data_IF_303872902007
#
_entry.id   IF_303872902007
#
_cell.length_a   1.000
_cell.length_b   1.000
_cell.length_c   1.000
_cell.angle_alpha   90.00
_cell.angle_beta   90.00
_cell.angle_gamma   90.00
#
_symmetry.space_group_name_H-M   'P 1'
#
loop_
_entity.id
_entity.type
_entity.pdbx_description
1 polymer ?
#
# COMPACT_ATOMS: atom_id res chain seq x y z
N UNK A 1 14.23 12.36 57.89
CA UNK A 1 15.88 12.11 57.81
C UNK A 1 16.84 12.74 56.36
N UNK A 2 17.32 13.54 56.50
CA UNK A 2 18.63 13.91 56.60
C UNK A 2 19.13 13.23 55.38
N UNK A 3 19.41 14.42 54.42
CA UNK A 3 20.44 15.39 54.56
C UNK A 3 20.34 16.34 53.17
N UNK A 4 20.78 18.25 54.29
CA UNK A 4 21.25 19.11 53.13
C UNK A 4 22.63 18.40 52.89
N UNK A 5 23.14 19.31 51.42
CA UNK A 5 24.42 20.34 51.36
C UNK A 5 24.85 20.31 49.62
N UNK A 6 25.39 21.38 49.02
CA UNK A 6 26.05 22.78 49.78
C UNK A 6 25.76 23.64 48.57
N UNK A 7 25.65 24.73 47.99
CA UNK A 7 25.83 25.81 47.04
C UNK A 7 26.34 27.02 48.10
N UNK A 8 27.72 27.14 47.76
CA UNK A 8 28.60 28.52 48.25
C UNK A 8 28.80 29.89 47.04
N UNK A 9 28.60 30.71 47.08
CA UNK A 9 28.70 31.58 46.73
C UNK A 9 30.05 32.45 46.90
N UNK A 10 30.90 33.33 46.33
CA UNK A 10 31.17 34.63 46.48
C UNK A 10 32.17 34.87 44.84
N UNK A 11 32.61 36.34 44.40
CA UNK A 11 32.23 37.49 44.80
C UNK A 11 33.04 38.22 44.07
N UNK A 12 32.68 39.10 43.44
CA UNK A 12 33.21 40.90 42.92
C UNK A 12 34.51 41.20 42.46
N UNK A 13 34.40 41.31 41.02
CA UNK A 13 35.97 42.17 40.87
C UNK A 13 35.78 43.28 39.34
N UNK A 14 35.35 44.89 40.39
CA UNK A 14 35.23 45.13 38.77
C UNK A 14 36.77 46.48 38.61
N UNK A 15 36.84 46.65 37.36
CA UNK A 15 37.11 47.55 36.52
C UNK A 15 36.86 48.20 35.43
N UNK A 16 36.36 49.40 35.69
CA UNK A 16 35.93 50.37 34.92
C UNK A 16 37.00 51.26 34.22
N UNK A 17 37.33 51.45 33.06
CA UNK A 17 38.16 53.11 32.48
C UNK A 17 36.89 53.71 31.02
N UNK A 18 36.95 54.53 31.77
CA UNK A 18 35.94 55.74 31.20
C UNK A 18 36.88 56.90 30.21
N UNK A 19 36.46 56.37 28.67
CA UNK A 19 36.87 57.19 27.76
C UNK A 19 35.89 58.20 27.22
N UNK A 20 36.17 59.40 26.56
CA UNK A 20 34.49 60.39 26.15
C UNK A 20 34.86 60.54 24.78
N UNK A 21 33.43 60.37 24.79
CA UNK A 21 32.41 61.11 23.64
C UNK A 21 33.26 61.43 21.86
N UNK A 22 32.33 60.96 21.15
CA UNK A 22 31.66 61.57 20.12
C UNK A 22 30.62 60.90 19.27
N UNK A 23 29.51 60.56 18.91
CA UNK A 23 29.04 61.90 18.51
C UNK A 23 28.69 61.38 16.54
N UNK A 24 27.92 60.32 16.76
CA UNK A 24 27.35 59.77 15.05
C UNK A 24 26.20 59.14 15.39
N UNK A 25 25.49 59.00 15.16
CA UNK A 25 23.58 58.94 14.59
C UNK A 25 23.84 57.69 13.62
N UNK A 26 23.74 56.53 14.05
CA UNK A 26 23.62 54.87 13.55
C UNK A 26 22.33 55.31 13.49
N UNK A 27 22.14 55.53 12.07
CA UNK A 27 21.25 54.89 11.46
C UNK A 27 20.93 53.31 11.87
N UNK A 28 19.93 52.42 12.38
CA UNK A 28 20.13 51.68 12.63
C UNK A 28 19.79 50.78 11.38
N UNK A 29 20.66 50.37 11.00
CA UNK A 29 20.58 49.59 9.35
C UNK A 29 20.06 48.61 9.74
N UNK A 30 18.35 48.37 9.07
CA UNK A 30 17.79 47.47 9.16
C UNK A 30 18.14 45.99 8.34
N UNK A 31 18.57 45.05 9.37
CA UNK A 31 19.46 44.16 9.39
C UNK A 31 18.46 43.26 8.10
N UNK A 32 18.83 43.64 6.75
CA UNK A 32 18.47 43.00 5.51
C UNK A 32 18.33 41.48 5.88
N UNK A 33 17.01 40.74 6.37
CA UNK A 33 17.15 39.14 6.62
C UNK A 33 17.76 38.65 5.24
N UNK A 34 18.71 37.33 5.63
CA UNK A 34 19.80 37.52 4.69
C UNK A 34 18.42 36.31 3.56
N UNK A 35 18.30 36.86 2.13
CA UNK A 35 17.53 35.71 1.48
C UNK A 35 17.75 34.66 1.32
N UNK A 36 16.58 33.72 1.10
CA UNK A 36 16.67 32.48 0.87
C UNK A 36 16.61 32.56 -1.15
N UNK A 37 17.75 31.78 -1.31
CA UNK A 37 17.47 31.87 -3.08
C UNK A 37 18.16 30.26 -3.22
N UNK A 38 17.89 30.19 -5.04
CA UNK A 38 17.97 29.36 -5.64
C UNK A 38 18.10 28.75 -6.68
N UNK A 39 18.05 28.16 -7.82
CA UNK A 39 17.92 27.29 -8.73
C UNK A 39 17.03 26.25 -9.23
N UNK A 40 16.08 26.43 -10.23
CA UNK A 40 14.76 25.34 -10.35
C UNK A 40 15.53 24.87 -11.93
N UNK A 41 15.46 23.38 -11.55
CA UNK A 41 15.82 22.18 -12.87
C UNK A 41 15.09 21.04 -12.84
N UNK A 42 15.08 20.53 -13.97
CA UNK A 42 14.64 19.06 -14.19
C UNK A 42 15.89 18.34 -14.18
N UNK A 43 15.32 17.14 -14.15
CA UNK A 43 16.63 15.88 -14.11
C UNK A 43 17.45 15.79 -14.87
N UNK A 44 17.07 16.28 -16.60
CA UNK A 44 18.12 16.47 -17.14
C UNK A 44 18.84 17.71 -17.68
N UNK A 45 18.86 18.60 -16.25
CA UNK A 45 19.55 19.74 -16.12
C UNK A 45 19.25 20.54 -16.50
N UNK A 46 17.83 21.17 -17.53
CA UNK A 46 17.16 22.48 -18.19
C UNK A 46 16.89 23.02 -17.05
N UNK A 47 16.99 23.93 -16.83
CA UNK A 47 16.41 25.40 -16.13
C UNK A 47 14.89 25.73 -16.91
N UNK A 48 14.34 26.19 -15.16
CA UNK A 48 13.20 25.83 -15.32
C UNK A 48 12.30 27.23 -15.31
N UNK A 49 12.06 28.40 -15.73
CA UNK A 49 11.72 29.51 -15.88
C UNK A 49 10.33 29.80 -15.77
N UNK A 50 9.92 30.95 -14.62
CA UNK A 50 8.81 31.29 -14.56
C UNK A 50 7.52 30.23 -13.76
N UNK A 51 8.69 29.55 -12.91
CA UNK A 51 8.20 28.78 -11.71
C UNK A 51 7.60 29.46 -10.49
N UNK A 52 6.80 29.00 -10.22
CA UNK A 52 6.68 30.25 -8.96
C UNK A 52 7.47 28.95 -7.45
N UNK A 53 8.22 29.65 -6.64
CA UNK A 53 9.18 28.94 -5.81
C UNK A 53 8.03 29.28 -4.22
N UNK A 54 7.35 28.57 -3.48
CA UNK A 54 6.21 28.63 -2.37
C UNK A 54 7.20 28.33 -1.08
N UNK A 55 7.41 29.57 -0.24
CA UNK A 55 7.78 28.81 1.56
C UNK A 55 6.36 28.50 1.96
N UNK A 56 5.90 27.51 2.13
CA UNK A 56 4.86 27.12 2.97
C UNK A 56 5.18 26.79 4.49
N UNK A 57 4.30 27.08 5.36
CA UNK A 57 4.76 27.10 6.77
C UNK A 57 4.47 25.36 7.16
N UNK A 58 5.25 24.98 8.20
CA UNK A 58 5.20 23.78 8.12
C UNK A 58 4.04 23.04 9.51
N UNK A 59 3.18 24.58 9.70
CA UNK A 59 2.25 24.79 10.54
C UNK A 59 1.04 24.62 9.95
N UNK A 60 1.13 25.32 8.62
CA UNK A 60 -0.33 25.20 8.07
C UNK A 60 -0.54 23.69 7.75
N UNK A 61 0.53 22.85 6.79
CA UNK A 61 0.26 21.70 6.52
C UNK A 61 0.20 20.58 8.02
N UNK A 62 0.74 20.92 9.38
CA UNK A 62 0.44 20.43 10.41
C UNK A 62 -1.16 20.73 11.07
N UNK A 63 -1.73 21.58 10.62
CA UNK A 63 -2.81 21.81 10.63
C UNK A 63 -3.78 21.48 9.83
N UNK A 64 -3.66 20.83 8.59
CA UNK A 64 -4.48 20.51 8.04
C UNK A 64 -5.24 18.95 8.39
N UNK A 65 -6.79 19.11 8.13
CA UNK A 65 -7.51 18.14 8.78
C UNK A 65 -7.04 16.49 8.86
N UNK A 66 -6.82 15.56 9.78
CA UNK A 66 -6.44 14.36 9.60
C UNK A 66 -7.58 14.00 8.37
N UNK A 67 -6.65 13.01 7.21
CA UNK A 67 -7.31 12.38 6.33
C UNK A 67 -8.21 11.28 6.72
N UNK A 68 -9.37 11.21 6.57
CA UNK A 68 -9.99 10.23 6.78
C UNK A 68 -10.35 9.37 5.74
N UNK A 69 -10.57 7.52 6.05
CA UNK A 69 -11.08 6.97 4.99
C UNK A 69 -12.10 7.31 3.85
N UNK A 70 -13.34 8.39 4.87
CA UNK A 70 -14.13 9.08 3.95
C UNK A 70 -13.88 9.99 2.79
N UNK A 71 -12.57 10.91 3.40
CA UNK A 71 -12.21 12.22 2.23
C UNK A 71 -11.34 11.25 0.90
N UNK A 72 -11.03 9.98 1.04
CA UNK A 72 -10.80 8.58 0.07
C UNK A 72 -11.63 8.11 -0.75
N UNK A 73 -12.85 8.23 0.09
CA UNK A 73 -13.71 7.73 -0.99
C UNK A 73 -14.45 7.87 -2.06
N UNK A 74 -14.72 7.37 -3.34
CA UNK A 74 -14.72 7.59 -4.71
C UNK A 74 -16.74 7.66 -4.24
N UNK A 75 -17.07 9.37 -4.82
CA UNK A 75 -18.49 9.33 -5.09
C UNK A 75 -18.53 8.43 -6.79
N UNK A 76 -19.75 7.63 -6.47
CA UNK A 76 -20.18 7.10 -7.96
C UNK A 76 -20.54 7.81 -9.11
N UNK A 77 -19.83 7.93 -10.12
CA UNK A 77 -20.84 8.96 -11.42
C UNK A 77 -21.65 8.53 -11.83
N UNK A 78 -21.94 7.26 -11.74
CA UNK A 78 -23.32 6.87 -12.18
C UNK A 78 -23.26 6.16 -13.96
N UNK A 79 -21.82 6.38 -14.16
CA UNK A 79 -21.49 6.05 -15.58
C UNK A 79 -19.95 5.28 -15.36
N UNK A 80 -19.71 4.24 -14.65
CA UNK A 80 -18.86 3.33 -14.33
C UNK A 80 -17.20 3.22 -15.27
N UNK A 81 -17.11 4.91 -14.70
CA UNK A 81 -15.61 5.31 -14.43
C UNK A 81 -15.86 5.86 -12.74
N UNK A 82 -14.81 5.82 -12.36
CA UNK A 82 -14.43 6.08 -10.92
C UNK A 82 -13.73 7.76 -11.43
N UNK A 83 -14.48 8.76 -11.43
CA UNK A 83 -14.08 10.22 -11.01
C UNK A 83 -14.09 10.27 -10.02
N UNK A 84 -12.88 10.76 -9.50
CA UNK A 84 -11.75 10.78 -7.91
C UNK A 84 -11.54 12.64 -8.06
N UNK A 85 -12.82 13.41 -7.92
CA UNK A 85 -12.55 14.42 -7.46
C UNK A 85 -12.86 14.81 -6.40
N UNK A 86 -13.61 14.44 -5.41
CA UNK A 86 -12.67 14.55 -3.54
C UNK A 86 -11.81 14.06 -3.05
N UNK A 87 -11.30 13.20 -3.98
CA UNK A 87 -10.32 12.49 -3.23
C UNK A 87 -8.55 13.39 -3.74
N UNK A 88 -8.96 13.94 -4.57
CA UNK A 88 -7.82 15.31 -5.28
C UNK A 88 -7.88 16.38 -4.62
N UNK A 89 -8.80 16.37 -3.53
CA UNK A 89 -8.88 17.84 -2.79
C UNK A 89 -8.49 17.63 -1.49
N UNK A 90 -7.40 16.34 -1.10
CA UNK A 90 -7.04 16.05 0.04
C UNK A 90 -5.79 15.07 0.25
N UNK A 91 -5.64 14.79 -1.39
CA UNK A 91 -4.32 13.85 -1.48
C UNK A 91 -2.84 14.46 -2.11
N UNK A 92 -2.90 15.98 -2.09
CA UNK A 92 -1.69 16.45 -2.45
C UNK A 92 -1.63 18.13 -1.70
N UNK A 93 -1.31 17.71 -0.29
CA UNK A 93 -1.70 18.61 0.88
C UNK A 93 -0.14 20.18 0.57
N UNK A 94 0.90 19.82 -0.08
CA UNK A 94 1.61 21.43 -0.33
C UNK A 94 0.69 21.96 -1.29
N UNK A 95 0.21 21.10 -2.73
CA UNK A 95 -0.44 21.45 -4.10
C UNK A 95 -1.84 22.29 -3.30
N UNK A 96 -2.39 21.55 -3.27
CA UNK A 96 -3.60 22.24 -1.97
C UNK A 96 -3.63 23.63 -1.30
N UNK A 97 -2.50 23.59 -0.50
CA UNK A 97 -2.04 24.77 0.18
C UNK A 97 -1.88 26.00 -0.44
N UNK A 98 -1.06 25.71 -1.62
CA UNK A 98 0.09 26.54 -2.93
C UNK A 98 -1.64 27.20 -3.79
N UNK A 99 -2.50 25.99 -4.08
CA UNK A 99 -3.86 26.71 -4.61
C UNK A 99 -4.34 27.45 -4.01
N UNK A 100 -4.62 27.38 -2.47
CA UNK A 100 -6.21 27.93 -1.55
C UNK A 100 -5.45 29.15 -1.31
N UNK A 101 -3.74 28.90 -0.69
CA UNK A 101 -3.43 30.24 0.35
C UNK A 101 -1.89 30.70 -0.89
N UNK A 102 -1.70 30.41 -1.68
CA UNK A 102 -0.67 30.67 -1.55
C UNK A 102 -0.39 31.96 -2.37
N UNK A 103 -1.44 32.99 -2.76
CA UNK A 103 -1.41 34.52 -2.02
C UNK A 103 -0.34 35.17 -0.97
N UNK A 104 -1.10 34.46 0.10
CA UNK A 104 -0.49 34.61 1.06
C UNK A 104 0.72 34.13 1.79
N UNK A 105 1.44 32.80 1.14
CA UNK A 105 2.70 32.44 1.36
C UNK A 105 3.67 33.24 0.81
N UNK A 106 4.88 33.28 1.42
CA UNK A 106 6.25 33.89 0.67
C UNK A 106 6.87 33.10 -0.38
N UNK A 107 6.38 34.16 -1.77
CA UNK A 107 6.60 33.44 -2.70
C UNK A 107 7.97 34.35 -3.59
N UNK A 108 8.52 33.58 -4.86
CA UNK A 108 9.36 34.27 -6.05
C UNK A 108 9.02 33.16 -7.04
N UNK A 109 9.11 34.04 -8.67
CA UNK A 109 8.93 33.80 -9.66
C UNK A 109 10.75 33.02 -9.86
N UNK A 110 11.37 31.99 -10.55
CA UNK A 110 12.25 31.83 -11.39
C UNK A 110 12.40 32.64 -12.39
N UNK A 111 13.32 33.54 -13.07
CA UNK A 111 13.84 33.96 -13.88
C UNK A 111 14.34 33.31 -15.26
N UNK A 112 14.80 33.32 -16.41
CA UNK A 112 14.82 32.87 -16.93
C UNK A 112 16.08 31.81 -17.63
N UNK A 113 17.17 31.97 -15.97
CA UNK A 113 17.95 30.80 -15.64
C UNK A 113 17.97 30.02 -14.71
N UNK A 114 16.40 30.08 -14.04
CA UNK A 114 15.92 29.47 -13.28
C UNK A 114 16.36 29.60 -12.04
N UNK A 115 16.74 30.93 -11.74
CA UNK A 115 17.02 31.68 -10.87
C UNK A 115 16.06 32.69 -9.82
N UNK A 116 15.70 32.16 -8.23
CA UNK A 116 14.98 33.11 -7.48
C UNK A 116 15.39 33.69 -6.10
N UNK A 117 14.85 34.80 -5.89
CA UNK A 117 15.26 35.24 -4.34
C UNK A 117 13.87 35.55 -3.76
N UNK A 118 13.76 34.69 -2.49
CA UNK A 118 12.73 35.35 -1.24
C UNK A 118 13.19 36.29 -0.56
N UNK A 119 13.12 37.46 0.00
CA UNK A 119 14.03 38.16 1.41
C UNK A 119 12.64 38.22 2.11
N UNK A 120 14.00 38.25 3.62
CA UNK A 120 12.44 38.15 4.72
C UNK A 120 11.66 37.34 4.90
N UNK A 121 12.86 35.89 4.81
CA UNK A 121 12.21 34.93 5.60
C UNK A 121 12.40 34.94 7.11
N UNK A 122 10.84 34.72 7.26
CA UNK A 122 10.79 34.97 8.83
C UNK A 122 10.78 33.51 9.72
N UNK A 123 10.87 33.27 11.14
CA UNK A 123 11.83 32.34 11.98
C UNK A 123 10.43 31.26 11.85
N UNK A 124 11.06 30.78 11.60
CA UNK A 124 9.83 29.02 11.36
C UNK A 124 10.73 27.69 10.52
N UNK A 125 9.12 27.02 10.49
CA UNK A 125 9.83 26.05 9.46
C UNK A 125 8.94 25.72 8.19
N UNK A 126 9.59 25.81 6.86
CA UNK A 126 9.16 25.91 6.01
C UNK A 126 9.12 24.75 4.76
N UNK A 127 8.19 24.19 4.25
CA UNK A 127 8.44 23.60 3.16
C UNK A 127 8.62 23.94 2.05
N UNK A 128 9.47 23.51 0.94
CA UNK A 128 10.49 24.38 -0.46
C UNK A 128 9.02 23.60 -1.71
N UNK A 129 8.37 24.11 -2.27
CA UNK A 129 7.32 23.85 -2.93
C UNK A 129 7.40 24.76 -4.48
N UNK A 130 7.45 23.88 -5.45
CA UNK A 130 7.58 24.67 -6.83
C UNK A 130 6.45 24.20 -7.82
N UNK A 131 5.61 25.21 -8.27
CA UNK A 131 4.49 25.28 -9.52
C UNK A 131 5.24 25.84 -10.05
N UNK A 132 5.77 24.70 -11.24
CA UNK A 132 6.06 24.82 -12.74
C UNK A 132 4.88 25.99 -13.70
N UNK A 133 4.84 26.86 -14.67
CA UNK A 133 4.00 27.63 -14.80
C UNK A 133 3.88 26.97 -16.31
N UNK A 134 4.46 25.35 -16.78
CA UNK A 134 4.39 24.59 -18.42
C UNK A 134 3.73 23.35 -17.87
N UNK A 135 3.24 22.48 -19.38
CA UNK A 135 2.85 21.52 -18.95
C UNK A 135 3.55 20.43 -18.88
N UNK A 136 5.15 20.24 -18.94
CA UNK A 136 6.02 19.50 -19.15
C UNK A 136 6.93 19.18 -18.00
N UNK A 137 6.48 19.78 -16.57
CA UNK A 137 6.84 19.86 -15.69
C UNK A 137 5.92 19.51 -14.56
N UNK A 138 5.96 18.46 -13.30
CA UNK A 138 5.19 18.34 -12.83
C UNK A 138 5.16 19.39 -11.51
N UNK A 139 4.19 19.85 -10.39
CA UNK A 139 4.39 20.62 -9.52
C UNK A 139 5.41 19.75 -8.17
N UNK A 140 5.83 20.71 -7.20
CA UNK A 140 6.69 19.92 -6.06
C UNK A 140 8.08 20.23 -6.15
N UNK A 141 8.91 19.55 -6.02
CA UNK A 141 10.59 19.32 -6.26
C UNK A 141 11.29 18.66 -5.21
N UNK A 142 12.65 18.59 -5.02
CA UNK A 142 13.09 17.67 -4.40
C UNK A 142 13.91 17.93 -3.05
N UNK A 143 13.09 18.97 -2.93
CA UNK A 143 12.76 20.01 -1.17
C UNK A 143 11.57 19.92 -0.56
N UNK A 144 10.41 19.58 -1.80
CA UNK A 144 9.06 19.72 -0.61
C UNK A 144 8.98 18.57 0.40
N UNK A 145 9.73 17.42 0.28
CA UNK A 145 9.24 16.53 1.17
C UNK A 145 9.40 16.24 2.88
N UNK A 146 10.25 17.10 2.99
CA UNK A 146 11.31 18.12 4.51
C UNK A 146 11.22 19.42 4.47
N UNK A 147 10.48 19.76 5.98
CA UNK A 147 10.64 21.21 5.91
C UNK A 147 12.22 21.49 6.84
N UNK A 148 12.05 22.85 6.58
CA UNK A 148 13.20 23.13 6.48
C UNK A 148 13.35 24.54 7.34
N UNK A 149 14.64 24.65 8.78
CA UNK A 149 14.52 25.96 9.29
C UNK A 149 14.62 27.22 8.69
N UNK A 150 14.02 28.20 8.97
CA UNK A 150 14.57 29.64 8.60
C UNK A 150 16.07 29.64 8.13
N UNK A 151 16.81 29.37 9.18
CA UNK A 151 18.65 29.02 9.21
C UNK A 151 18.95 28.23 8.16
N UNK A 152 17.93 27.15 7.49
CA UNK A 152 18.63 26.58 6.34
C UNK A 152 18.07 27.36 5.21
N UNK A 153 17.60 27.75 5.26
CA UNK A 153 17.14 29.13 4.00
C UNK A 153 17.84 30.27 3.81
N UNK A 154 17.48 31.32 4.72
CA UNK A 154 18.60 32.71 4.96
C UNK A 154 19.95 32.16 4.48
N UNK A 155 20.28 32.77 3.64
CA UNK A 155 21.59 33.40 3.16
C UNK A 155 22.23 31.92 2.25
N UNK A 156 21.51 30.60 2.25
CA UNK A 156 21.76 29.95 1.35
C UNK A 156 21.07 29.95 -0.14
N UNK A 157 21.67 29.29 -1.51
CA UNK A 157 21.61 28.91 -2.20
C UNK A 157 21.64 27.63 -2.83
N UNK A 158 20.19 27.42 -2.76
CA UNK A 158 19.56 25.92 -2.70
C UNK A 158 19.37 25.71 -4.31
N UNK A 159 19.69 24.55 -4.65
CA UNK A 159 19.68 23.79 -5.94
C UNK A 159 18.18 22.91 -5.72
N UNK A 160 17.56 23.04 -6.44
CA UNK A 160 15.99 22.40 -6.36
C UNK A 160 16.09 21.43 -7.68
N UNK A 161 15.59 20.59 -7.79
CA UNK A 161 14.87 20.05 -8.74
C UNK A 161 13.71 19.36 -8.80
N UNK A 162 12.48 19.30 -9.79
CA UNK A 162 11.46 19.67 -10.54
C UNK A 162 11.17 18.30 -11.16
N UNK A 163 10.45 17.42 -10.90
CA UNK A 163 9.89 15.96 -12.51
C UNK A 163 9.68 16.62 -13.90
N UNK A 164 9.85 16.25 -14.98
CA UNK A 164 8.96 16.37 -16.02
C UNK A 164 8.04 15.58 -16.03
N UNK A 165 6.83 15.79 -16.84
CA UNK A 165 5.98 15.02 -16.97
C UNK A 165 6.12 13.70 -18.06
N UNK A 166 5.81 12.34 -17.79
CA UNK A 166 5.99 11.60 -18.81
C UNK A 166 5.46 12.27 -20.25
N UNK A 167 6.42 12.12 -21.49
CA UNK A 167 6.19 12.06 -22.80
C UNK A 167 4.66 11.36 -23.40
N UNK A 168 3.65 11.76 -24.28
CA UNK A 168 3.01 10.86 -24.93
C UNK A 168 3.30 9.32 -25.35
N UNK A 169 4.80 9.46 -25.89
CA UNK A 169 5.23 8.02 -26.32
C UNK A 169 6.08 7.56 -24.89
N UNK A 170 5.90 8.06 -23.44
CA UNK A 170 6.69 7.12 -22.78
C UNK A 170 5.86 5.78 -22.63
N UNK A 171 6.42 4.92 -22.43
CA UNK A 171 6.31 3.37 -22.20
C UNK A 171 6.55 2.72 -20.89
N UNK A 172 5.54 2.07 -20.06
CA UNK A 172 5.86 1.62 -18.38
C UNK A 172 7.12 0.45 -19.31
N UNK A 173 8.25 0.28 -18.10
CA UNK A 173 8.96 -0.58 -18.44
C UNK A 173 8.98 -1.64 -17.29
N UNK A 174 8.71 -1.60 -16.65
CA UNK A 174 8.36 -2.36 -15.59
C UNK A 174 9.31 -2.07 -14.15
N UNK A 175 9.51 -2.83 -13.30
CA UNK A 175 10.45 -2.31 -12.00
C UNK A 175 11.29 -3.32 -12.42
N UNK A 176 11.63 -4.60 -13.01
CA UNK A 176 12.64 -5.11 -13.72
C UNK A 176 13.98 -4.38 -14.33
N UNK A 177 13.97 -3.56 -15.56
CA UNK A 177 14.46 -3.05 -16.03
C UNK A 177 15.26 -1.87 -15.48
N UNK A 178 14.56 -0.97 -14.07
CA UNK A 178 15.34 -0.32 -13.40
C UNK A 178 16.01 -1.32 -12.56
N UNK A 179 15.68 -2.20 -11.95
CA UNK A 179 16.74 -3.21 -11.05
C UNK A 179 18.19 -3.51 -12.03
N UNK A 180 17.60 -3.67 -13.43
CA UNK A 180 18.84 -4.08 -13.93
C UNK A 180 20.27 -2.70 -14.09
N UNK A 181 19.88 -1.44 -13.71
CA UNK A 181 20.81 -0.66 -13.92
C UNK A 181 20.83 0.17 -12.30
N UNK A 182 20.04 -0.28 -11.55
CA UNK A 182 20.13 -0.02 -10.45
C UNK A 182 19.90 -1.16 -8.95
N UNK A 183 21.25 -1.67 -9.47
CA UNK A 183 21.80 -2.97 -8.83
C UNK A 183 21.52 -2.88 -7.17
N UNK A 184 21.74 -1.88 -6.77
CA UNK A 184 21.83 -1.48 -5.01
C UNK A 184 20.57 -2.00 -4.38
N UNK A 185 19.26 -1.74 -5.71
CA UNK A 185 17.93 -2.15 -5.21
C UNK A 185 17.25 -3.17 -5.26
N UNK A 186 18.02 -4.05 -5.74
CA UNK A 186 17.77 -5.18 -5.62
C UNK A 186 17.01 -6.74 -5.02
N UNK A 187 17.35 -6.07 -3.59
CA UNK A 187 16.92 -6.74 -2.43
C UNK A 187 15.58 -6.10 -2.21
N UNK A 188 14.92 -5.69 -3.20
CA UNK A 188 13.57 -4.73 -3.31
C UNK A 188 12.50 -6.16 -3.62
N UNK A 189 13.03 -7.29 -4.28
CA UNK A 189 12.85 -8.30 -4.71
C UNK A 189 12.21 -9.78 -3.82
N UNK A 190 12.91 -9.27 -2.16
CA UNK A 190 12.52 -9.99 -1.55
C UNK A 190 11.64 -9.76 -0.13
N UNK A 191 11.40 -8.12 -0.96
CA UNK A 191 10.60 -7.65 0.16
C UNK A 191 9.07 -8.03 -0.17
N UNK A 192 7.91 -8.41 1.19
CA UNK A 192 6.52 -8.55 1.39
C UNK A 192 5.60 -7.81 0.34
N UNK A 193 6.44 -6.70 -0.15
CA UNK A 193 5.11 -6.32 -1.35
C UNK A 193 5.34 -6.92 -2.66
N UNK A 194 6.75 -7.27 -2.88
CA UNK A 194 6.80 -7.94 -4.42
C UNK A 194 6.30 -9.54 -3.85
N UNK A 195 6.56 -10.25 -2.66
CA UNK A 195 6.59 -11.96 -2.67
C UNK A 195 4.81 -11.84 -2.27
N UNK A 196 4.33 -10.66 -1.86
CA UNK A 196 3.16 -11.14 -1.20
C UNK A 196 1.73 -11.76 -2.09
N UNK A 197 2.11 -11.36 -3.54
CA UNK A 197 1.40 -12.02 -4.33
C UNK A 197 2.10 -13.04 -5.49
N UNK A 198 1.72 -14.13 -5.68
CA UNK A 198 2.53 -15.06 -6.45
C UNK A 198 1.74 -15.60 -7.34
N UNK A 199 2.29 -16.29 -8.13
CA UNK A 199 1.24 -17.35 -9.30
C UNK A 199 2.18 -18.55 -8.85
N UNK A 200 1.10 -19.82 -8.57
CA UNK A 200 1.41 -20.51 -7.63
C UNK A 200 2.45 -21.69 -8.96
N UNK A 201 3.61 -22.05 -7.74
CA UNK A 201 4.54 -22.94 -8.46
C UNK A 201 5.69 -21.87 -9.50
N UNK A 202 5.73 -20.60 -9.82
CA UNK A 202 5.96 -19.65 -10.55
C UNK A 202 6.67 -18.76 -9.12
N UNK A 203 8.14 -18.61 -10.40
CA UNK A 203 8.82 -17.07 -9.69
C UNK A 203 8.88 -16.32 -10.82
N UNK A 204 8.75 -15.11 -10.82
CA UNK A 204 8.74 -14.24 -11.14
C UNK A 204 10.34 -13.81 -11.37
N UNK A 205 10.94 -12.96 -12.50
CA UNK A 205 12.45 -12.06 -12.45
C UNK A 205 12.27 -11.01 -11.32
N UNK A 206 11.07 -10.46 -10.68
CA UNK A 206 11.10 -9.41 -9.46
C UNK A 206 10.96 -10.28 -8.27
N UNK A 207 10.76 -11.57 -8.03
CA UNK A 207 10.89 -11.74 -6.77
C UNK A 207 11.77 -12.92 -6.39
N UNK A 208 12.25 -12.77 -5.01
CA UNK A 208 13.16 -13.30 -4.42
C UNK A 208 12.45 -14.36 -3.18
N UNK A 209 12.49 -15.64 -3.17
CA UNK A 209 12.61 -16.21 -2.13
C UNK A 209 12.85 -17.08 -1.46
N UNK A 210 14.55 -16.64 -1.41
CA UNK A 210 15.71 -17.45 -0.88
C UNK A 210 15.46 -17.44 0.49
N UNK A 211 14.70 -16.35 1.24
CA UNK A 211 14.52 -16.52 2.36
C UNK A 211 13.38 -17.24 3.11
N UNK A 212 12.68 -17.32 2.03
CA UNK A 212 11.37 -18.18 2.49
C UNK A 212 11.41 -19.63 1.31
N UNK A 213 12.14 -20.39 1.53
CA UNK A 213 11.98 -21.79 1.02
C UNK A 213 10.45 -22.47 0.53
N UNK A 214 10.31 -22.73 1.81
CA UNK A 214 8.67 -23.17 1.68
C UNK A 214 7.84 -22.29 1.03
N UNK A 215 8.55 -21.53 0.58
CA UNK A 215 6.47 -20.47 -0.03
C UNK A 215 5.70 -21.07 -0.28
N UNK A 216 5.79 -22.35 -1.38
CA UNK A 216 5.20 -23.00 -2.08
C UNK A 216 4.35 -24.38 -1.70
N UNK A 217 4.95 -25.05 0.19
CA UNK A 217 4.66 -25.67 0.49
C UNK A 217 3.24 -26.57 0.75
N UNK A 218 2.52 -25.39 0.38
CA UNK A 218 1.01 -25.72 0.78
C UNK A 218 0.76 -25.94 -0.40
N UNK A 219 0.89 -26.18 -1.82
CA UNK A 219 0.95 -27.07 -3.08
C UNK A 219 1.32 -28.76 -2.84
N UNK A 220 2.09 -29.05 -1.54
CA UNK A 220 1.87 -30.45 -1.80
C UNK A 220 0.54 -31.17 -1.08
N UNK A 221 0.01 -30.33 -0.42
CA UNK A 221 -1.38 -31.17 -0.43
C UNK A 221 -2.75 -31.28 -1.25
N UNK A 222 -2.02 -30.73 -2.56
CA UNK A 222 -2.43 -30.52 -4.02
C UNK A 222 -2.07 -31.94 -4.40
N UNK A 223 -2.94 -32.81 -4.52
CA UNK A 223 -3.09 -34.13 -5.37
C UNK A 223 -3.03 -33.83 -6.79
N UNK A 224 -1.75 -34.13 -7.73
CA UNK A 224 -2.08 -33.91 -9.15
C UNK A 224 -3.20 -35.03 -9.56
N UNK A 225 -4.04 -34.80 -10.29
CA UNK A 225 -4.84 -35.57 -11.54
C UNK A 225 -5.13 -35.17 -12.37
N UNK A 226 -6.41 -35.89 -13.10
CA UNK A 226 -7.19 -35.81 -14.27
C UNK A 226 -8.55 -34.98 -13.82
N UNK A 227 -8.33 -34.93 -12.94
CA UNK A 227 -10.08 -34.49 -12.03
C UNK A 227 -9.95 -34.32 -10.50
N UNK A 228 -10.76 -33.51 -9.92
CA UNK A 228 -10.95 -33.41 -8.38
C UNK A 228 -10.94 -34.83 -7.77
N UNK A 229 -11.60 -35.56 -8.20
CA UNK A 229 -11.50 -36.93 -7.39
C UNK A 229 -9.88 -37.32 -6.36
N UNK A 230 -8.94 -37.45 -7.24
CA UNK A 230 -8.06 -37.56 -6.47
C UNK A 230 -7.66 -36.45 -5.56
N UNK A 231 -8.06 -35.43 -5.28
CA UNK A 231 -7.78 -34.16 -4.84
C UNK A 231 -7.83 -34.78 -3.48
N UNK A 232 -6.68 -34.28 -2.54
CA UNK A 232 -6.65 -33.74 -0.62
C UNK A 232 -8.31 -33.17 -0.43
N UNK A 233 -8.55 -33.51 0.53
CA UNK A 233 -9.97 -32.72 0.96
C UNK A 233 -10.28 -32.15 2.49
N UNK A 234 -10.50 -31.06 2.78
CA UNK A 234 -10.87 -30.03 3.56
C UNK A 234 -12.45 -29.65 4.08
N UNK A 235 -12.47 -30.47 4.98
CA UNK A 235 -13.89 -30.46 5.57
C UNK A 235 -14.76 -29.27 6.00
N UNK A 236 -15.36 -28.94 5.92
CA UNK A 236 -15.84 -27.35 6.68
C UNK A 236 -17.54 -28.05 7.27
N UNK A 237 -17.84 -27.63 8.83
CA UNK A 237 -18.63 -28.10 9.28
C UNK A 237 -18.93 -27.16 10.25
N UNK A 238 -19.86 -27.20 11.44
CA UNK A 238 -20.38 -26.35 12.68
C UNK A 238 -20.09 -24.70 11.95
N UNK A 239 -21.20 -24.04 10.55
CA UNK A 239 -21.01 -23.13 10.35
C UNK A 239 -21.63 -21.95 11.77
N UNK A 240 -21.18 -20.80 11.70
CA UNK A 240 -21.50 -19.86 11.96
C UNK A 240 -21.35 -18.44 12.00
N UNK A 241 -22.04 -17.90 11.25
CA UNK A 241 -22.30 -16.37 10.80
C UNK A 241 -21.79 -15.26 11.13
N UNK A 242 -21.73 -15.27 12.85
CA UNK A 242 -21.54 -14.46 13.48
C UNK A 242 -19.92 -14.19 13.98
N UNK A 243 -18.83 -15.21 13.13
CA UNK A 243 -17.28 -15.53 13.40
C UNK A 243 -16.69 -14.71 12.21
N UNK A 244 -17.74 -13.63 11.57
CA UNK A 244 -16.69 -12.99 10.23
C UNK A 244 -16.38 -14.39 8.92
N UNK A 245 -14.87 -13.52 8.86
CA UNK A 245 -14.01 -14.70 8.21
C UNK A 245 -13.63 -15.75 8.37
N UNK A 246 -13.97 -16.61 9.30
CA UNK A 246 -13.82 -17.73 9.85
C UNK A 246 -15.13 -18.49 10.71
N UNK A 247 -16.03 -18.37 9.39
CA UNK A 247 -17.46 -18.76 9.82
C UNK A 247 -17.76 -20.05 9.90
N UNK A 248 -16.67 -21.28 9.27
CA UNK A 248 -16.75 -22.55 9.49
C UNK A 248 -15.83 -22.97 10.28
N UNK A 249 -15.71 -24.27 11.10
CA UNK A 249 -14.64 -24.82 11.73
C UNK A 249 -14.11 -26.21 10.16
N UNK A 250 -12.69 -25.77 10.46
CA UNK A 250 -12.19 -27.28 9.40
C UNK A 250 -11.22 -28.13 9.67
N UNK A 251 -11.69 -29.08 9.07
CA UNK A 251 -10.41 -30.16 9.56
C UNK A 251 -9.83 -30.60 8.35
N UNK A 252 -9.22 -31.71 8.08
CA UNK A 252 -7.95 -32.75 7.22
C UNK A 252 -9.02 -33.91 7.54
N UNK A 253 -9.66 -34.23 8.37
CA UNK A 253 -10.44 -35.38 8.60
C UNK A 253 -11.96 -35.25 8.43
N UNK A 254 -12.60 -36.12 8.04
CA UNK A 254 -14.56 -36.08 7.81
C UNK A 254 -14.63 -36.38 9.02
N UNK A 255 -16.00 -35.20 9.44
CA UNK A 255 -16.40 -34.89 11.05
C UNK A 255 -17.71 -35.94 10.20
N UNK A 256 -18.07 -36.61 9.20
CA UNK A 256 -18.96 -37.78 9.03
C UNK A 256 -20.67 -36.96 8.83
N UNK A 257 -21.73 -37.13 9.37
CA UNK A 257 -22.58 -36.22 9.12
C UNK A 257 -22.50 -34.55 9.53
N UNK A 258 -21.68 -34.09 10.36
CA UNK A 258 -21.30 -32.79 10.35
C UNK A 258 -20.67 -32.13 8.98
N UNK A 259 -19.73 -32.76 8.27
CA UNK A 259 -19.45 -32.35 7.32
C UNK A 259 -20.71 -31.14 6.21
N UNK A 260 -20.35 -30.28 6.14
CA UNK A 260 -21.40 -29.34 5.24
C UNK A 260 -21.05 -29.08 4.25
N UNK A 261 -19.53 -28.47 4.01
CA UNK A 261 -19.02 -28.18 3.02
C UNK A 261 -17.46 -29.22 2.62
N UNK A 262 -17.21 -29.99 1.42
CA UNK A 262 -15.95 -30.39 1.17
C UNK A 262 -15.30 -29.44 0.00
N UNK A 263 -14.00 -29.29 0.18
CA UNK A 263 -13.10 -28.20 -0.66
C UNK A 263 -12.02 -29.75 -1.00
N UNK A 264 -12.16 -30.08 -2.48
CA UNK A 264 -10.76 -30.93 -2.69
C UNK A 264 -9.87 -30.06 -3.38
N UNK A 265 -8.80 -30.44 -3.17
CA UNK A 265 -7.22 -30.50 -3.60
C UNK A 265 -6.50 -30.46 -4.48
N UNK A 266 -6.29 -30.10 -5.96
CA UNK A 266 -5.66 -30.72 -6.65
C UNK A 266 -5.53 -30.19 -7.77
N UNK A 267 -4.10 -30.68 -8.47
CA UNK A 267 -3.40 -29.80 -9.20
C UNK A 267 -3.61 -30.87 -10.67
N UNK A 268 -4.54 -30.07 -11.82
CA UNK A 268 -4.81 -30.33 -13.42
C UNK A 268 -3.41 -30.80 -14.12
N UNK A 269 -2.88 -32.26 -14.15
CA UNK A 269 -2.10 -33.07 -14.79
C UNK A 269 -1.67 -32.24 -16.32
N UNK A 270 -3.07 -31.98 -16.97
CA UNK A 270 -2.86 -31.04 -18.01
C UNK A 270 -2.10 -30.11 -17.95
N UNK A 271 -2.33 -29.32 -17.38
CA UNK A 271 -2.12 -27.52 -17.15
C UNK A 271 -1.02 -27.31 -16.23
N UNK A 272 -0.86 -27.90 -15.39
CA UNK A 272 -0.30 -27.60 -14.09
C UNK A 272 -1.38 -26.41 -12.89
N UNK A 273 -2.17 -26.34 -13.22
CA UNK A 273 -2.24 -25.53 -12.71
C UNK A 273 -3.56 -25.88 -11.18
N UNK A 274 -3.28 -25.37 -10.34
CA UNK A 274 -3.87 -25.92 -8.68
C UNK A 274 -5.21 -25.19 -9.14
N UNK A 275 -6.17 -26.37 -8.35
CA UNK A 275 -7.94 -26.30 -8.55
C UNK A 275 -8.49 -26.33 -7.25
N UNK A 276 -9.17 -25.77 -7.11
CA UNK A 276 -10.15 -26.49 -5.84
C UNK A 276 -11.58 -26.27 -6.15
N UNK A 277 -12.21 -27.62 -6.08
CA UNK A 277 -13.12 -28.18 -6.48
C UNK A 277 -14.52 -28.09 -5.09
N UNK A 278 -15.52 -27.49 -4.76
CA UNK A 278 -16.59 -27.15 -4.39
C UNK A 278 -17.96 -28.10 -3.98
N UNK A 279 -17.55 -29.11 -3.04
CA UNK A 279 -18.74 -30.23 -2.89
C UNK A 279 -19.62 -29.10 -1.35
N UNK A 280 -20.89 -29.53 -2.05
CA UNK A 280 -22.09 -29.55 -0.83
C UNK A 280 -22.79 -30.46 -0.70
N UNK A 281 -21.82 -30.99 0.41
CA UNK A 281 -22.46 -32.22 1.58
C UNK A 281 -23.72 -31.93 1.96
N UNK A 282 -24.44 -31.41 2.24
CA UNK A 282 -25.41 -30.76 2.91
C UNK A 282 -26.84 -30.44 1.68
N UNK A 283 -26.58 -30.26 0.37
CA UNK A 283 -27.37 -30.02 -0.58
C UNK A 283 -26.94 -30.77 -1.97
N UNK A 284 -26.49 -31.74 -2.11
CA UNK A 284 -26.31 -32.09 -3.53
C UNK A 284 -26.73 -31.91 -4.73
N UNK A 285 -28.08 -31.27 -4.91
CA UNK A 285 -28.72 -30.92 -5.74
C UNK A 285 -28.38 -29.27 -5.65
N UNK A 286 -27.75 -29.06 -5.11
CA UNK A 286 -27.44 -27.30 -5.59
C UNK A 286 -26.62 -27.31 -6.67
N UNK A 287 -27.14 -26.19 -7.90
CA UNK A 287 -26.56 -26.47 -9.15
C UNK A 287 -24.74 -25.98 -8.85
N UNK A 288 -24.32 -25.24 -8.28
CA UNK A 288 -23.24 -24.78 -8.33
C UNK A 288 -22.13 -26.19 -7.30
N UNK A 289 -23.02 -27.56 -7.23
CA UNK A 289 -22.24 -28.39 -6.48
C UNK A 289 -20.91 -29.04 -7.10
N UNK A 290 -19.92 -29.37 -6.83
CA UNK A 290 -18.68 -29.94 -7.42
C UNK A 290 -18.41 -29.04 -8.31
N UNK A 291 -18.49 -27.76 -7.93
CA UNK A 291 -17.67 -26.26 -9.37
C UNK A 291 -15.87 -26.05 -8.81
N UNK A 292 -15.86 -26.23 -9.92
CA UNK A 292 -13.92 -26.05 -9.71
C UNK A 292 -13.53 -24.77 -10.18
N UNK A 293 -12.70 -24.31 -9.09
CA UNK A 293 -11.83 -22.93 -9.41
C UNK A 293 -10.48 -23.21 -9.77
N UNK A 294 -9.97 -22.19 -10.35
CA UNK A 294 -8.52 -22.68 -10.65
C UNK A 294 -7.78 -21.68 -9.35
N UNK A 295 -7.01 -21.80 -8.98
CA UNK A 295 -6.26 -20.95 -8.25
C UNK A 295 -5.16 -20.17 -8.68
N UNK A 296 -5.58 -19.13 -9.46
CA UNK A 296 -4.49 -18.21 -10.16
C UNK A 296 -3.46 -17.12 -9.00
N UNK A 297 -3.81 -17.07 -8.04
CA UNK A 297 -2.32 -16.41 -7.12
C UNK A 297 -2.46 -16.79 -6.03
N UNK A 298 -1.45 -16.73 -5.06
CA UNK A 298 -1.46 -16.77 -3.87
C UNK A 298 -1.24 -15.51 -3.07
N UNK A 299 -2.10 -15.32 -2.04
CA UNK A 299 -1.59 -13.87 -1.14
C UNK A 299 -0.77 -14.26 0.29
N UNK A 300 0.44 -13.41 0.56
CA UNK A 300 0.96 -13.91 1.82
C UNK A 300 1.56 -14.50 1.92
N UNK A 301 1.98 -15.29 2.70
CA UNK A 301 3.28 -16.81 2.58
C UNK A 301 4.50 -15.68 3.35
N UNK A 302 5.15 -14.66 2.77
CA UNK A 302 6.53 -13.71 3.34
C UNK A 302 6.03 -12.75 4.35
N UNK A 303 4.63 -12.69 4.68
CA UNK A 303 4.05 -11.57 5.58
C UNK A 303 3.92 -12.18 7.04
N UNK A 304 3.30 -13.28 6.37
CA UNK A 304 2.34 -13.92 6.99
C UNK A 304 1.54 -15.47 6.52
N UNK A 305 0.39 -16.05 7.14
CA UNK A 305 -0.40 -16.89 6.64
C UNK A 305 -0.10 -16.94 4.98
N UNK A 306 -0.81 -17.91 4.22
CA UNK A 306 -1.14 -17.93 2.25
C UNK A 306 -2.66 -18.01 2.50
N UNK A 307 -3.44 -17.30 1.44
CA UNK A 307 -4.15 -17.33 1.49
C UNK A 307 -4.68 -17.92 -0.15
N UNK A 308 -5.35 -18.27 -1.15
CA UNK A 308 -5.70 -19.04 -2.18
C UNK A 308 -6.45 -17.83 -2.89
N UNK A 309 -6.24 -17.30 -4.04
CA UNK A 309 -6.70 -16.42 -4.69
C UNK A 309 -7.88 -17.46 -5.85
N UNK A 310 -9.23 -17.42 -6.05
CA UNK A 310 -9.35 -17.77 -6.91
C UNK A 310 -10.33 -17.23 -8.01
N UNK A 311 -9.84 -17.93 -9.34
CA UNK A 311 -10.61 -17.04 -10.44
C UNK A 311 -12.09 -17.48 -10.36
N UNK A 312 -12.94 -16.38 -10.52
CA UNK A 312 -14.35 -16.04 -10.38
C UNK A 312 -15.08 -15.92 -11.74
N UNK A 313 -15.44 -16.71 -12.85
CA UNK A 313 -16.47 -16.64 -13.71
C UNK A 313 -17.62 -15.76 -13.97
N UNK A 314 -18.07 -15.55 -14.74
CA UNK A 314 -19.05 -14.71 -14.60
C UNK A 314 -20.52 -15.19 -14.85
N UNK A 315 -20.90 -15.52 -13.36
CA UNK A 315 -22.23 -16.53 -13.57
C UNK A 315 -23.59 -15.90 -12.40
N UNK A 316 -24.52 -16.53 -13.34
CA UNK A 316 -25.90 -15.62 -12.83
C UNK A 316 -26.11 -16.19 -11.64
N UNK A 317 -26.88 -14.88 -10.60
CA UNK A 317 -27.12 -15.43 -9.40
C UNK A 317 -27.73 -16.52 -9.17
N UNK A 318 -28.43 -17.42 -9.86
CA UNK A 318 -28.97 -18.49 -9.69
C UNK A 318 -28.27 -20.04 -9.77
N UNK A 319 -26.64 -19.52 -10.24
CA UNK A 319 -25.72 -20.82 -10.78
C UNK A 319 -25.95 -21.49 -11.90
N UNK A 320 -26.24 -20.68 -12.64
CA UNK A 320 -26.28 -20.97 -14.05
C UNK A 320 -25.37 -20.37 -14.98
N UNK A 321 -24.51 -20.45 -16.17
CA UNK A 321 -23.79 -20.09 -16.79
C UNK A 321 -24.61 -18.56 -17.49
N UNK A 322 -24.04 -17.55 -17.47
CA UNK A 322 -24.82 -16.49 -17.58
C UNK A 322 -24.19 -15.92 -19.16
N UNK A 323 -24.78 -15.93 -20.20
CA UNK A 323 -24.33 -14.70 -21.51
C UNK A 323 -24.75 -13.47 -20.76
N UNK A 324 -23.60 -12.40 -19.18
CA UNK A 324 -23.95 -11.40 -19.05
C UNK A 324 -24.04 -11.52 -17.69
N UNK A 325 -23.93 -12.23 -17.08
CA UNK A 325 -24.12 -12.51 -14.84
C UNK A 325 -23.56 -11.46 -14.71
N UNK A 326 -23.81 -11.29 -13.48
CA UNK A 326 -24.09 -10.05 -12.00
C UNK A 326 -22.66 -10.45 -11.75
N UNK A 327 -21.77 -11.28 -11.62
CA UNK A 327 -20.60 -11.67 -11.22
C UNK A 327 -19.56 -10.79 -11.66
N UNK A 328 -18.83 -9.87 -10.46
CA UNK A 328 -17.72 -9.52 -11.44
C UNK A 328 -16.65 -10.63 -11.58
N UNK A 329 -16.15 -10.48 -12.69
CA UNK A 329 -14.87 -11.39 -13.00
C UNK A 329 -13.27 -10.35 -12.41
N UNK A 330 -13.26 -11.53 -11.48
CA UNK A 330 -11.64 -11.10 -10.88
C UNK A 330 -11.79 -12.70 -9.78
N UNK A 331 -10.35 -11.97 -8.98
CA UNK A 331 -9.51 -13.08 -8.07
C UNK A 331 -10.12 -12.92 -6.78
N UNK A 332 -10.91 -13.65 -5.80
CA UNK A 332 -11.25 -14.23 -5.08
C UNK A 332 -10.66 -14.94 -3.81
N UNK A 333 -10.54 -14.10 -2.53
CA UNK A 333 -10.13 -15.10 -1.44
C UNK A 333 -10.65 -16.40 -0.96
N UNK A 334 -9.85 -17.03 -0.92
CA UNK A 334 -10.63 -18.35 -0.03
C UNK A 334 -9.25 -19.33 0.79
N UNK A 335 -9.65 -19.92 1.44
CA UNK A 335 -8.97 -20.75 1.99
C UNK A 335 -7.62 -20.45 2.73
N UNK A 336 -7.70 -20.29 4.21
CA UNK A 336 -6.13 -19.84 4.32
C UNK A 336 -5.21 -21.17 4.96
N UNK A 337 -4.27 -21.06 4.48
CA UNK A 337 -2.84 -21.85 5.12
C UNK A 337 -2.25 -21.09 6.12
N UNK A 338 -2.03 -22.24 7.11
CA UNK A 338 -1.30 -21.60 8.08
C UNK A 338 0.08 -22.47 8.37
N UNK A 339 0.34 -23.02 7.24
CA UNK A 339 1.82 -23.73 7.88
C UNK A 339 3.37 -22.80 7.56
N UNK A 340 3.23 -21.61 7.44
CA UNK A 340 4.65 -20.33 7.02
C UNK A 340 5.10 -20.24 8.49
N UNK A 341 4.61 -20.17 9.55
CA UNK A 341 4.94 -19.63 10.53
C UNK A 341 6.50 -20.32 11.44
N UNK A 342 7.12 -19.68 11.04
CA UNK A 342 8.32 -19.38 11.71
C UNK A 342 7.72 -18.77 13.06
N UNK A 343 8.29 -18.80 14.54
CA UNK A 343 8.21 -17.69 15.38
C UNK A 343 9.16 -16.64 15.50
N UNK A 344 9.31 -15.67 15.75
CA UNK A 344 10.05 -14.87 16.14
C UNK A 344 11.34 -15.35 16.53
N UNK A 345 11.20 -16.59 17.33
CA UNK A 345 12.48 -17.28 18.41
C UNK A 345 12.78 -18.30 18.03
N UNK A 346 12.83 -18.60 15.97
CA UNK A 346 13.03 -19.57 15.32
C UNK A 346 12.47 -20.83 15.42
N UNK A 347 11.14 -21.16 15.81
CA UNK A 347 10.89 -22.40 16.53
C UNK A 347 9.65 -22.79 15.04
N UNK A 348 9.70 -23.58 14.33
CA UNK A 348 9.08 -24.46 13.50
C UNK A 348 7.15 -24.09 14.24
N UNK A 349 6.44 -23.56 13.70
CA UNK A 349 4.99 -23.33 13.96
C UNK A 349 4.71 -23.67 12.95
N UNK A 350 4.46 -24.67 11.88
CA UNK A 350 4.08 -25.39 11.12
C UNK A 350 2.53 -25.53 11.59
N UNK A 351 1.40 -25.40 11.16
CA UNK A 351 0.17 -25.84 11.70
C UNK A 351 -0.23 -26.98 11.87
N UNK A 352 -0.81 -27.60 12.96
CA UNK A 352 -1.20 -28.85 13.31
C UNK A 352 -2.40 -29.03 13.56
N UNK A 353 -3.03 -29.77 13.06
CA UNK A 353 -4.50 -30.11 12.98
C UNK A 353 -4.93 -30.54 13.85
N UNK A 354 -4.35 -31.23 15.09
CA UNK A 354 -4.95 -31.71 16.13
C UNK A 354 -4.64 -29.93 17.45
N UNK A 355 -4.45 -29.44 16.84
CA UNK A 355 -4.53 -27.79 18.03
C UNK A 355 -6.09 -27.75 17.90
N UNK A 356 -6.34 -27.05 19.21
CA UNK A 356 -7.34 -26.88 19.76
C UNK A 356 -7.09 -25.76 19.30
N UNK A 357 -6.50 -24.47 19.24
CA UNK A 357 -6.45 -22.83 18.62
C UNK A 357 -6.67 -23.37 17.26
N UNK A 358 -7.80 -23.41 16.47
CA UNK A 358 -7.97 -22.52 15.22
C UNK A 358 -6.73 -21.98 14.20
N UNK A 359 -6.53 -20.92 15.24
CA UNK A 359 -5.36 -20.25 14.06
C UNK A 359 -4.11 -21.34 14.13
N UNK A 360 -3.85 -21.91 14.78
CA UNK A 360 -2.60 -22.80 14.89
C UNK A 360 -2.86 -24.02 13.97
N UNK A 361 -4.23 -24.48 13.69
CA UNK A 361 -4.48 -25.41 12.57
C UNK A 361 -3.55 -25.57 11.19
N UNK A 362 -3.37 -26.28 10.55
CA UNK A 362 -3.29 -26.43 9.12
C UNK A 362 -3.78 -25.65 8.27
N UNK A 363 -5.47 -26.02 8.45
CA UNK A 363 -5.96 -24.92 7.33
C UNK A 363 -7.13 -24.14 8.46
N UNK A 364 -7.34 -23.05 7.98
CA UNK A 364 -8.48 -22.49 8.56
C UNK A 364 -9.22 -21.55 7.34
N UNK A 365 -10.44 -21.79 7.58
CA UNK A 365 -11.40 -20.58 6.93
C UNK A 365 -11.51 -19.18 6.68
N UNK A 366 -11.20 -18.45 5.43
CA UNK A 366 -10.88 -17.52 4.82
C UNK A 366 -11.88 -17.17 3.76
N UNK A 367 -12.91 -16.94 4.54
CA UNK A 367 -14.53 -16.39 3.59
C UNK A 367 -15.16 -17.11 3.14
N UNK A 368 -15.89 -18.10 3.85
CA UNK A 368 -16.28 -19.59 2.66
C UNK A 368 -17.95 -17.87 2.84
N UNK A 369 -17.89 -17.22 3.85
CA UNK A 369 -19.12 -16.32 3.71
C UNK A 369 -19.50 -15.42 2.41
N UNK A 370 -18.13 -15.53 1.75
CA UNK A 370 -18.39 -15.22 0.21
C UNK A 370 -18.91 -15.90 -0.56
N UNK A 371 -18.56 -17.60 -0.65
CA UNK A 371 -19.17 -18.88 -1.24
C UNK A 371 -20.51 -19.25 -0.83
N UNK A 372 -21.00 -18.69 0.27
CA UNK A 372 -22.03 -19.79 0.86
C UNK A 372 -23.28 -19.16 1.69
N UNK A 373 -24.60 -19.51 1.13
CA UNK A 373 -26.07 -18.70 1.48
C UNK A 373 -26.27 -19.66 2.18
N UNK A 374 -26.74 -19.25 3.85
CA UNK A 374 -26.98 -19.37 5.10
C UNK A 374 -28.65 -20.15 4.80
N UNK A 375 -29.41 -19.35 3.99
CA UNK A 375 -30.47 -19.43 4.39
C UNK A 375 -31.17 -20.68 3.16
N UNK A 376 -30.49 -20.65 1.45
CA UNK A 376 -30.82 -21.52 1.10
C UNK A 376 -29.72 -23.33 1.46
N UNK A 377 -28.67 -22.76 2.07
CA UNK A 377 -27.90 -24.25 2.03
C UNK A 377 -27.10 -24.71 0.43
N UNK A 378 -27.13 -23.19 0.08
CA UNK A 378 -26.62 -23.13 -1.32
C UNK A 378 -24.94 -22.30 -1.48
N UNK A 379 -24.13 -22.63 -2.40
CA UNK A 379 -22.72 -22.08 -2.66
C UNK A 379 -23.72 -20.31 -3.42
N UNK A 380 -23.05 -20.02 -3.24
CA UNK A 380 -23.13 -18.46 -4.29
C UNK A 380 -22.24 -17.63 -5.00
N UNK A 381 -22.03 -17.32 -5.47
CA UNK A 381 -21.02 -16.21 -6.31
C UNK A 381 -20.88 -15.35 -5.36
N UNK A 382 -19.16 -15.01 -5.46
CA UNK A 382 -18.98 -14.01 -4.48
C UNK A 382 -19.15 -12.56 -4.50
N UNK A 383 -19.69 -12.20 -6.13
CA UNK A 383 -19.91 -11.14 -6.63
C UNK A 383 -21.24 -10.56 -5.62
N UNK A 384 -21.83 -11.53 -4.97
CA UNK A 384 -23.37 -11.10 -5.24
C UNK A 384 -24.19 -10.41 -3.81
N UNK A 385 -23.02 -10.25 -2.83
CA UNK A 385 -23.71 -9.58 -1.49
C UNK A 385 -23.18 -8.44 -1.14
N UNK A 386 -21.79 -7.60 -1.76
CA UNK A 386 -21.17 -6.45 -2.05
C UNK A 386 -20.14 -6.71 -2.75
N UNK A 387 -20.24 -6.91 -4.06
CA UNK A 387 -19.75 -7.60 -5.12
C UNK A 387 -17.86 -7.14 -5.83
N UNK A 388 -18.00 -5.41 -5.08
CA UNK A 388 -16.96 -4.90 -5.43
C UNK A 388 -16.01 -4.87 -4.06
N UNK A 389 -16.36 -5.28 -2.63
CA UNK A 389 -15.25 -4.96 -1.43
C UNK A 389 -14.71 -6.38 -1.77
N UNK A 390 -14.91 -7.32 -2.33
CA UNK A 390 -14.32 -8.54 -2.34
C UNK A 390 -13.23 -9.00 -3.32
N UNK A 391 -12.99 -8.24 -4.06
CA UNK A 391 -12.81 -9.06 -5.46
C UNK A 391 -10.94 -7.89 -5.25
N UNK A 392 -9.96 -8.84 -5.18
CA UNK A 392 -8.62 -8.36 -4.96
C UNK A 392 -7.87 -7.64 -6.37
N UNK A 393 -8.70 -8.12 -7.32
CA UNK A 393 -7.82 -7.64 -8.62
C UNK A 393 -8.29 -5.96 -8.63
N UNK A 394 -9.39 -5.14 -8.13
CA UNK A 394 -9.93 -3.96 -7.60
C UNK A 394 -9.27 -3.57 -6.66
N UNK A 395 -9.35 -4.46 -5.64
CA UNK A 395 -8.37 -3.66 -4.67
C UNK A 395 -7.06 -3.06 -4.06
N UNK A 396 -6.27 -4.27 -4.56
CA UNK A 396 -5.27 -4.81 -4.11
C UNK A 396 -4.19 -4.93 -5.43
N UNK A 397 -4.61 -5.40 -6.61
CA UNK A 397 -3.72 -5.57 -7.79
C UNK A 397 -3.14 -4.27 -8.44
N UNK A 398 -3.44 -2.99 -8.40
CA UNK A 398 -3.39 -1.83 -8.73
C UNK A 398 -1.92 -1.34 -7.99
N UNK A 399 -1.75 -1.76 -6.86
CA UNK A 399 -0.28 -1.48 -6.42
C UNK A 399 0.00 -2.46 -5.64
N UNK A 400 0.18 -3.80 -6.26
CA UNK A 400 0.70 -4.69 -5.36
C UNK A 400 1.22 -5.81 -6.56
N UNK A 401 0.95 -5.62 -7.68
CA UNK A 401 0.93 -6.47 -9.16
C UNK A 401 2.38 -6.27 -9.42
N UNK A 402 3.39 -5.82 -8.48
CA UNK A 402 4.65 -4.74 -8.50
C UNK A 402 5.96 -6.15 -8.81
N UNK A 403 5.04 -7.36 -8.73
CA UNK A 403 6.45 -8.74 -8.57
C UNK A 403 6.25 -9.10 -10.00
N UNK A 404 5.39 -8.74 -10.21
CA UNK A 404 5.32 -9.45 -11.87
C UNK A 404 5.37 -9.05 -12.79
N UNK A 405 5.65 -7.83 -13.10
CA UNK A 405 6.03 -6.75 -14.59
C UNK A 405 7.61 -7.36 -14.83
#
# INVERSE_FOLDING_TARGET
MTLNKLFLASLLGCLAFSGAACGGGGVDAEEVGEAFQGTVSDPGGSLVADATVYLIPALDVANLDALTSANMRSTDDGLGGYDMPESMDFDEPLEDLARLNGASFLSALTDADGRFAISDVPDGRFYVYVEPSDADHLPGGSLCRDSITESGLRGFDLAISVSGVTGANAHYMGADRCLECHTDHVGTKSLAHSLGFKVPNEVSPLQDLSDFPEFDMSFDYFTTGTNYTVGSKVYYYEPDSARGMDDFKISETSQGAANVIVLWLWTDAGTGIPNITFENVLNPADPMNLHTHEVRLTYGGAVNKQRYMLEWENWAADGSAAAGGNGLKGLYPTLQFQGFTVDQAGGDVTGYEGSADRSRQVWRDYHMDYYWNYQTNRFMVPGSVDGKAHNISVKCMGCHATGWS
#
